data_IF_080120856130
#
_entry.id   IF_080120856130
#
_cell.length_a   1.000
_cell.length_b   1.000
_cell.length_c   1.000
_cell.angle_alpha   90.00
_cell.angle_beta   90.00
_cell.angle_gamma   90.00
#
_symmetry.space_group_name_H-M   'P 1'
#
loop_
_entity.id
_entity.type
_entity.pdbx_description
1 polymer ?
#
# COMPACT_ATOMS: atom_id res chain seq x y z
N UNK A 1 -42.74 16.15 23.01
CA UNK A 1 -41.46 16.09 23.17
C UNK A 1 -41.16 14.56 22.59
N UNK A 2 -40.64 14.75 21.31
CA UNK A 2 -40.42 13.26 20.20
C UNK A 2 -38.82 13.52 20.42
N UNK A 3 -38.08 12.36 20.26
CA UNK A 3 -36.64 12.19 20.28
C UNK A 3 -36.42 12.32 18.70
N UNK A 4 -35.37 13.19 18.51
CA UNK A 4 -34.55 12.63 17.14
C UNK A 4 -34.02 11.23 16.52
N UNK A 5 -34.31 10.63 15.41
CA UNK A 5 -33.68 9.69 14.47
C UNK A 5 -32.21 9.64 14.84
N UNK A 6 -32.55 8.14 15.07
CA UNK A 6 -30.83 7.90 14.84
C UNK A 6 -30.04 7.95 13.97
N UNK A 7 -28.48 8.16 14.25
CA UNK A 7 -27.52 7.87 13.45
C UNK A 7 -27.44 6.63 12.75
N UNK A 8 -26.83 7.14 11.66
CA UNK A 8 -27.11 6.56 10.25
C UNK A 8 -26.01 5.21 10.48
N UNK A 9 -26.15 3.85 10.10
CA UNK A 9 -25.51 2.88 10.21
C UNK A 9 -23.82 2.90 9.26
N UNK A 10 -22.99 2.12 10.11
CA UNK A 10 -21.69 2.15 9.75
C UNK A 10 -21.29 1.89 8.38
N UNK A 11 -20.80 2.74 7.92
CA UNK A 11 -19.85 2.27 6.36
C UNK A 11 -19.42 1.25 7.34
N UNK A 12 -18.86 -0.04 6.52
CA UNK A 12 -17.63 -1.30 6.59
C UNK A 12 -16.77 -0.74 6.36
N UNK A 13 -16.01 -0.39 7.31
CA UNK A 13 -14.25 -0.55 7.64
C UNK A 13 -13.49 -1.48 6.35
N UNK A 14 -13.23 -0.32 5.05
CA UNK A 14 -12.32 -1.31 4.33
C UNK A 14 -11.63 -2.45 5.74
N UNK A 15 -11.30 -3.77 4.94
CA UNK A 15 -11.07 -4.93 5.06
C UNK A 15 -9.52 -4.71 5.62
N UNK A 16 -9.40 -5.00 6.88
CA UNK A 16 -7.86 -5.43 7.57
C UNK A 16 -6.78 -6.27 6.32
N UNK A 17 -5.70 -5.90 6.15
CA UNK A 17 -4.60 -6.74 5.76
C UNK A 17 -4.29 -7.93 6.33
N UNK A 18 -4.46 -9.28 5.99
CA UNK A 18 -4.45 -10.24 6.63
C UNK A 18 -3.06 -10.75 7.50
N UNK A 19 -3.97 -11.63 8.74
CA UNK A 19 -2.77 -12.19 9.86
C UNK A 19 -1.91 -13.00 9.09
N UNK A 20 -1.22 -12.87 7.65
CA UNK A 20 -0.03 -13.80 7.47
C UNK A 20 1.14 -13.16 7.23
N UNK A 21 1.36 -11.52 7.43
CA UNK A 21 2.75 -11.00 7.77
C UNK A 21 2.60 -11.40 9.03
N UNK A 22 2.00 -11.32 9.95
CA UNK A 22 2.06 -11.38 11.69
C UNK A 22 3.00 -12.77 12.33
N UNK A 23 2.82 -13.71 11.46
CA UNK A 23 2.93 -14.82 11.60
C UNK A 23 4.53 -14.91 11.65
N UNK A 24 5.56 -14.41 10.93
CA UNK A 24 6.54 -14.76 10.40
C UNK A 24 7.72 -13.60 11.70
N UNK A 25 7.40 -12.66 12.07
CA UNK A 25 8.47 -12.03 13.37
C UNK A 25 8.80 -13.02 14.48
N UNK A 26 7.63 -14.10 14.93
CA UNK A 26 7.75 -15.13 15.89
C UNK A 26 8.95 -15.70 15.59
N UNK A 27 8.96 -16.04 14.29
CA UNK A 27 9.56 -17.61 13.25
C UNK A 27 11.15 -16.70 13.05
N UNK A 28 11.67 -15.91 13.18
CA UNK A 28 13.07 -14.76 12.75
C UNK A 28 14.02 -15.05 13.97
N UNK A 29 13.17 -15.53 15.03
CA UNK A 29 14.14 -15.39 16.20
C UNK A 29 14.85 -16.62 16.69
N UNK A 30 14.18 -17.60 16.20
CA UNK A 30 14.75 -19.13 16.70
C UNK A 30 15.70 -19.71 15.09
N UNK A 31 17.30 -19.69 15.56
CA UNK A 31 18.38 -20.11 15.63
C UNK A 31 19.83 -19.69 15.01
N UNK A 32 20.64 -19.77 15.51
CA UNK A 32 22.29 -19.50 15.67
C UNK A 32 22.86 -20.87 14.61
N UNK A 33 23.89 -20.77 13.46
CA UNK A 33 24.83 -21.84 13.44
C UNK A 33 25.73 -20.99 11.97
N UNK A 34 26.44 -20.42 11.95
CA UNK A 34 27.87 -20.55 11.47
C UNK A 34 28.32 -21.70 10.12
N UNK A 35 29.11 -20.82 8.99
CA UNK A 35 30.59 -20.79 8.94
C UNK A 35 30.53 -20.16 7.08
N UNK A 36 31.96 -19.59 7.28
CA UNK A 36 32.56 -18.37 6.26
C UNK A 36 33.23 -19.24 5.06
N UNK A 37 33.46 -18.75 3.86
CA UNK A 37 34.57 -18.82 3.14
C UNK A 37 34.31 -17.75 1.86
N UNK A 38 35.78 -16.70 1.73
CA UNK A 38 36.25 -16.25 0.84
C UNK A 38 35.75 -16.34 -0.79
N UNK A 39 35.48 -14.57 -1.14
CA UNK A 39 36.32 -14.11 -2.43
C UNK A 39 35.62 -14.06 -3.59
N UNK A 40 34.30 -13.32 -3.82
CA UNK A 40 34.06 -12.60 -5.30
C UNK A 40 32.91 -11.43 -4.88
N UNK A 41 32.34 -10.80 -5.81
CA UNK A 41 31.91 -9.47 -5.53
C UNK A 41 30.90 -9.20 -4.47
N UNK A 42 31.34 -8.52 -3.14
CA UNK A 42 31.02 -8.31 -2.30
C UNK A 42 29.26 -8.96 -2.09
N UNK A 43 29.75 -10.09 -1.78
CA UNK A 43 28.54 -10.97 -1.82
C UNK A 43 28.05 -10.85 -0.30
N UNK A 44 26.80 -10.32 0.14
CA UNK A 44 26.65 -10.38 1.18
C UNK A 44 26.79 -11.92 1.86
N UNK A 45 27.48 -11.52 3.06
CA UNK A 45 27.42 -12.75 4.35
C UNK A 45 25.95 -13.48 4.55
N UNK A 46 25.39 -14.48 4.72
CA UNK A 46 24.29 -15.33 5.37
C UNK A 46 24.11 -13.98 6.18
N UNK A 47 24.41 -13.76 7.37
CA UNK A 47 24.42 -13.18 8.76
C UNK A 47 23.70 -11.81 7.75
N UNK A 48 24.58 -10.87 7.39
CA UNK A 48 24.47 -9.85 6.13
C UNK A 48 22.92 -9.50 5.66
N UNK A 49 22.68 -10.79 5.07
CA UNK A 49 21.55 -11.02 4.36
C UNK A 49 20.17 -11.01 5.45
N UNK A 50 20.31 -11.91 6.00
CA UNK A 50 19.67 -11.91 7.84
C UNK A 50 18.77 -10.48 7.78
N UNK A 51 20.47 -9.76 8.44
CA UNK A 51 19.84 -8.62 8.95
C UNK A 51 18.90 -7.57 8.04
N UNK A 52 19.70 -7.36 6.76
CA UNK A 52 18.68 -6.68 6.15
C UNK A 52 17.60 -7.35 5.62
N UNK A 53 17.18 -8.65 5.68
CA UNK A 53 16.01 -8.98 5.43
C UNK A 53 14.99 -8.61 6.92
N UNK A 54 15.83 -8.07 8.03
CA UNK A 54 14.87 -8.37 9.31
C UNK A 54 14.53 -6.33 9.10
N UNK A 55 15.78 -5.80 8.63
CA UNK A 55 15.19 -4.23 8.44
C UNK A 55 14.19 -3.69 7.18
N UNK A 56 14.15 -4.68 6.53
CA UNK A 56 13.41 -4.56 5.33
C UNK A 56 11.46 -4.82 5.86
N UNK A 57 11.97 -6.30 7.22
CA UNK A 57 10.32 -6.55 7.60
C UNK A 57 9.96 -5.12 8.66
N UNK A 58 11.06 -5.22 9.75
CA UNK A 58 11.00 -3.85 10.53
C UNK A 58 10.35 -2.60 9.48
N UNK A 59 10.88 -2.05 8.59
CA UNK A 59 10.17 -0.78 8.11
C UNK A 59 8.83 -0.76 7.00
N UNK A 60 8.97 -2.76 6.70
CA UNK A 60 7.43 -2.86 6.26
C UNK A 60 6.16 -3.01 7.75
N UNK A 61 6.60 -3.16 8.68
CA UNK A 61 5.40 -3.37 9.83
C UNK A 61 5.68 -1.60 10.04
N UNK A 62 6.48 -0.94 10.44
CA UNK A 62 5.84 0.11 10.69
C UNK A 62 5.53 1.23 9.78
N UNK A 63 5.70 0.72 8.71
CA UNK A 63 4.42 1.54 7.68
C UNK A 63 3.07 1.02 7.31
N UNK A 64 2.89 0.11 8.13
CA UNK A 64 1.44 -0.49 8.38
C UNK A 64 0.71 0.20 9.02
N UNK A 65 -1.12 0.27 8.83
CA UNK A 65 -2.06 1.42 9.46
C UNK A 65 -1.72 0.80 11.22
N UNK A 66 -1.21 1.48 12.28
CA UNK A 66 -1.44 1.22 13.45
C UNK A 66 -2.64 0.53 14.43
N UNK A 67 -2.98 -0.75 13.88
CA UNK A 67 -4.09 -1.21 14.23
C UNK A 67 -3.83 -1.84 16.06
N UNK A 68 -4.54 -2.29 16.27
CA UNK A 68 -4.36 -2.51 18.16
C UNK A 68 -3.05 -3.78 18.32
N UNK A 69 -2.76 -4.98 16.81
CA UNK A 69 -1.95 -5.25 17.13
C UNK A 69 -0.31 -5.36 16.99
N UNK A 70 -0.30 -3.88 16.15
CA UNK A 70 0.92 -3.56 15.82
C UNK A 70 1.20 -2.45 17.12
N UNK A 71 0.01 -1.83 17.61
CA UNK A 71 0.21 -1.06 18.83
C UNK A 71 0.44 -2.08 20.24
N UNK A 72 0.24 -3.00 20.27
CA UNK A 72 0.23 -3.82 21.26
C UNK A 72 1.76 -4.54 20.84
N UNK A 73 2.71 -4.53 20.33
CA UNK A 73 3.96 -5.03 19.69
C UNK A 73 5.04 -4.13 19.91
N UNK A 74 4.38 -2.79 20.52
CA UNK A 74 5.39 -1.60 20.47
C UNK A 74 7.09 -2.05 20.97
N UNK A 75 7.05 -2.75 22.44
CA UNK A 75 7.87 -3.26 23.44
C UNK A 75 8.31 -4.08 22.34
N UNK A 76 8.33 -4.99 22.01
CA UNK A 76 8.91 -6.01 21.32
C UNK A 76 9.58 -5.54 19.92
N UNK A 77 9.35 -4.76 18.63
CA UNK A 77 9.46 -3.91 18.15
C UNK A 77 10.91 -3.21 18.29
N UNK A 78 10.80 -2.02 20.09
CA UNK A 78 11.65 -1.76 20.20
C UNK A 78 12.64 -2.32 20.42
N UNK A 79 12.67 -3.47 21.16
CA UNK A 79 13.60 -4.68 21.88
C UNK A 79 14.63 -5.34 20.77
N UNK A 80 13.36 -5.19 19.93
CA UNK A 80 14.15 -6.07 18.50
C UNK A 80 15.07 -4.91 17.65
N UNK A 81 14.97 -3.70 17.61
CA UNK A 81 15.65 -2.78 17.13
C UNK A 81 17.03 -2.12 17.55
N UNK A 82 16.49 -2.44 19.12
CA UNK A 82 17.95 -2.42 20.32
C UNK A 82 18.89 -3.04 20.20
N UNK A 83 18.33 -4.58 19.74
CA UNK A 83 19.37 -5.71 19.76
C UNK A 83 20.16 -5.41 18.19
N UNK A 84 19.68 -4.81 17.30
CA UNK A 84 20.33 -4.69 15.73
C UNK A 84 21.67 -4.11 15.99
N UNK A 85 22.59 -4.99 14.66
CA UNK A 85 23.84 -4.04 14.87
C UNK A 85 23.53 -2.67 14.62
N UNK A 86 24.91 -1.86 15.27
CA UNK A 86 24.85 -0.24 15.19
C UNK A 86 25.29 -0.21 13.27
N UNK A 87 24.12 0.14 12.73
CA UNK A 87 23.92 1.15 11.30
C UNK A 87 23.28 2.21 11.64
N UNK A 88 23.39 3.27 10.50
CA UNK A 88 22.36 4.50 10.10
C UNK A 88 20.96 3.94 10.13
N UNK A 89 20.55 2.70 9.18
CA UNK A 89 19.43 2.46 9.52
C UNK A 89 18.52 2.21 10.87
N UNK A 90 19.69 1.26 11.50
CA UNK A 90 18.94 1.29 12.97
C UNK A 90 19.36 2.32 13.90
N UNK A 91 19.67 3.45 13.79
CA UNK A 91 19.46 4.92 14.31
C UNK A 91 18.36 5.17 14.00
N UNK A 92 17.80 5.50 12.52
CA UNK A 92 16.23 6.14 12.18
C UNK A 92 15.72 4.81 13.16
N UNK A 93 15.56 3.80 12.72
CA UNK A 93 14.47 2.85 13.58
C UNK A 93 14.13 3.08 14.82
N UNK A 94 15.36 3.24 15.71
CA UNK A 94 15.44 3.56 17.23
C UNK A 94 14.22 5.02 17.45
N UNK A 95 15.25 5.73 16.60
CA UNK A 95 14.50 7.01 16.84
C UNK A 95 12.91 7.15 16.28
N UNK A 96 12.38 6.21 15.03
CA UNK A 96 11.39 6.45 15.18
C UNK A 96 10.45 5.33 16.14
N UNK A 97 11.03 4.21 16.89
CA UNK A 97 10.68 3.86 17.71
C UNK A 97 10.07 3.86 19.13
N UNK A 98 11.17 5.32 19.19
CA UNK A 98 11.10 6.54 20.65
C UNK A 98 9.93 7.01 21.02
N UNK A 99 9.73 7.29 19.20
CA UNK A 99 8.27 8.35 18.97
C UNK A 99 7.04 7.33 19.27
N UNK A 100 7.27 6.56 18.47
CA UNK A 100 6.06 5.78 18.30
C UNK A 100 5.65 5.08 19.91
N UNK A 101 6.45 4.68 20.54
CA UNK A 101 6.24 3.98 22.17
C UNK A 101 5.58 5.26 23.09
N UNK A 102 5.57 6.71 22.56
CA UNK A 102 5.94 7.76 23.48
C UNK A 102 3.76 8.23 22.85
N UNK A 103 3.21 7.87 21.78
CA UNK A 103 2.43 7.85 21.53
C UNK A 103 0.45 7.10 21.64
N UNK A 104 0.06 7.90 22.14
CA UNK A 104 -1.65 7.15 22.00
C UNK A 104 -1.78 6.94 21.54
N UNK A 105 -2.55 5.18 21.28
CA UNK A 105 -2.90 5.03 20.09
C UNK A 105 -4.05 5.22 18.79
N UNK A 106 -4.80 5.86 19.73
CA UNK A 106 -6.12 7.10 18.48
C UNK A 106 -5.44 8.14 18.20
N UNK A 107 -4.37 8.31 18.54
CA UNK A 107 -3.66 9.38 17.80
C UNK A 107 -2.63 9.59 17.10
N UNK A 108 -1.82 8.10 17.00
CA UNK A 108 -0.89 7.18 16.23
C UNK A 108 -2.52 6.99 15.01
N UNK A 109 -3.15 6.40 15.15
CA UNK A 109 -4.01 6.03 13.85
C UNK A 109 -4.52 7.52 12.94
N UNK A 110 -4.56 8.57 13.91
CA UNK A 110 -5.37 9.77 13.30
C UNK A 110 -3.98 10.13 12.43
N UNK A 111 -2.68 10.15 13.36
CA UNK A 111 -1.50 10.43 12.23
C UNK A 111 -0.87 9.76 11.03
N UNK A 112 -1.41 8.38 11.30
CA UNK A 112 -0.80 7.86 9.78
C UNK A 112 -2.02 8.21 8.71
N UNK A 113 -3.78 8.34 9.45
CA UNK A 113 -4.33 8.47 8.23
C UNK A 113 -4.35 10.00 7.35
N UNK A 114 -3.66 11.05 8.41
CA UNK A 114 -3.04 12.37 8.08
C UNK A 114 -2.27 12.69 7.29
N UNK A 115 -0.81 11.47 7.51
CA UNK A 115 -0.14 11.47 6.56
C UNK A 115 0.13 10.86 5.88
N UNK A 116 -0.63 9.94 5.26
CA UNK A 116 -0.48 8.58 4.39
C UNK A 116 -1.64 8.77 3.20
N UNK A 117 -3.14 8.90 3.76
CA UNK A 117 -3.58 8.58 3.17
C UNK A 117 -4.65 9.86 2.28
N UNK A 118 -4.44 11.02 3.35
CA UNK A 118 -4.83 12.20 3.13
C UNK A 118 -4.32 13.40 2.21
N UNK A 119 -3.25 12.64 2.11
CA UNK A 119 -1.79 13.76 1.65
C UNK A 119 -1.42 12.94 0.21
N UNK A 120 -1.85 13.07 -0.90
CA UNK A 120 -0.88 12.62 -2.13
C UNK A 120 0.53 12.44 -2.37
N UNK A 121 1.16 13.83 -1.22
CA UNK A 121 2.69 13.51 -1.87
C UNK A 121 3.66 12.49 -0.64
N UNK A 122 2.88 11.84 0.22
CA UNK A 122 3.08 11.13 0.80
C UNK A 122 2.83 9.49 1.06
N UNK A 123 1.47 8.94 0.29
CA UNK A 123 1.19 8.05 -0.58
C UNK A 123 1.82 6.98 -0.76
N UNK A 124 1.87 5.87 -0.19
CA UNK A 124 2.66 4.69 0.04
C UNK A 124 2.23 3.70 -0.80
N UNK A 125 2.14 3.95 -2.31
CA UNK A 125 1.69 3.72 -3.49
C UNK A 125 2.95 3.88 -4.47
N UNK A 126 3.68 2.69 -4.86
CA UNK A 126 4.76 3.43 -5.46
C UNK A 126 4.52 3.65 -6.97
N UNK A 127 3.97 3.22 -7.80
CA UNK A 127 3.35 3.57 -8.85
C UNK A 127 3.01 4.62 -8.84
N UNK A 128 1.95 5.37 -8.19
CA UNK A 128 1.39 6.73 -8.60
C UNK A 128 2.75 7.64 -9.09
N UNK A 129 3.56 7.59 -8.24
CA UNK A 129 4.45 8.54 -8.71
C UNK A 129 5.53 8.92 -9.68
N UNK A 130 5.46 7.58 -10.72
CA UNK A 130 5.92 7.39 -12.23
C UNK A 130 4.73 7.85 -13.39
N UNK A 131 3.41 7.29 -12.75
CA UNK A 131 2.63 7.20 -13.85
C UNK A 131 0.97 7.87 -13.37
N UNK A 132 1.05 8.10 -11.92
CA UNK A 132 -0.27 8.74 -11.82
C UNK A 132 -1.40 7.38 -11.27
N UNK A 133 -2.48 8.45 -11.59
CA UNK A 133 -4.01 7.43 -12.19
C UNK A 133 -4.40 7.35 -13.28
N UNK A 134 -2.81 7.14 -14.29
CA UNK A 134 -3.35 6.48 -15.85
C UNK A 134 -3.33 5.43 -16.23
N UNK A 135 -4.00 4.93 -17.40
CA UNK A 135 -3.94 3.42 -17.77
C UNK A 135 -2.32 2.89 -17.39
N UNK A 136 -1.11 3.76 -17.30
CA UNK A 136 0.25 2.88 -17.45
C UNK A 136 0.58 2.50 -16.26
N UNK A 137 -0.84 3.02 -14.96
CA UNK A 137 -0.33 2.62 -13.90
C UNK A 137 -0.88 1.30 -13.48
N UNK A 138 -1.62 1.03 -14.42
CA UNK A 138 -2.54 -0.46 -14.10
C UNK A 138 -1.65 -1.62 -15.06
N UNK A 139 -0.88 -1.27 -15.93
CA UNK A 139 0.12 -2.12 -16.72
C UNK A 139 1.33 -2.61 -15.39
N UNK A 140 1.71 -1.28 -14.31
CA UNK A 140 3.26 -1.31 -14.12
C UNK A 140 2.72 -2.16 -12.35
N UNK A 141 0.69 -2.40 -12.24
CA UNK A 141 0.50 -3.17 -11.13
C UNK A 141 0.81 -5.05 -11.13
N UNK A 142 0.31 -5.21 -12.99
CA UNK A 142 0.52 -6.19 -13.56
C UNK A 142 1.47 -6.91 -13.34
N UNK A 143 3.13 -6.18 -14.17
CA UNK A 143 4.24 -6.27 -14.21
C UNK A 143 4.50 -6.39 -12.44
N UNK A 144 4.59 -6.19 -11.55
CA UNK A 144 4.74 -6.00 -10.14
C UNK A 144 4.24 -7.52 -9.50
N UNK A 145 2.71 -7.70 -10.11
CA UNK A 145 2.06 -9.12 -9.75
C UNK A 145 2.78 -10.18 -10.33
N UNK A 146 3.40 -9.88 -11.62
CA UNK A 146 4.01 -10.97 -12.43
C UNK A 146 5.47 -11.52 -11.57
N UNK A 147 6.09 -10.35 -11.41
CA UNK A 147 7.28 -10.46 -10.31
C UNK A 147 6.95 -11.18 -9.48
N UNK A 148 5.66 -10.83 -8.06
CA UNK A 148 5.56 -11.63 -6.71
C UNK A 148 5.68 -13.41 -7.38
N UNK A 149 4.56 -13.35 -8.44
CA UNK A 149 4.09 -15.04 -9.01
C UNK A 149 4.97 -15.60 -9.05
N UNK A 150 5.94 -14.72 -10.19
CA UNK A 150 7.69 -15.48 -11.00
C UNK A 150 8.67 -16.14 -9.40
N UNK A 151 8.67 -14.93 -8.14
CA UNK A 151 9.23 -15.65 -7.09
C UNK A 151 8.43 -16.66 -5.95
N UNK A 152 7.41 -16.76 -6.48
CA UNK A 152 6.64 -17.76 -5.47
C UNK A 152 5.46 -17.46 -4.22
N UNK A 153 5.43 -16.01 -4.73
CA UNK A 153 4.90 -15.67 -3.69
C UNK A 153 3.17 -14.90 -4.51
N UNK A 154 2.26 -15.17 -3.97
CA UNK A 154 0.58 -15.37 -3.85
C UNK A 154 0.29 -14.46 -3.25
N UNK A 155 -0.22 -13.30 -3.43
CA UNK A 155 -0.70 -12.38 -2.39
C UNK A 155 -2.00 -12.24 -2.18
N UNK A 156 -3.02 -12.58 -1.47
CA UNK A 156 -4.26 -13.10 -0.94
C UNK A 156 -5.21 -11.96 -1.59
N UNK A 157 -4.64 -10.94 -2.25
CA UNK A 157 -5.56 -9.61 -2.58
C UNK A 157 -6.08 -8.56 -1.78
N UNK A 158 -5.27 -8.63 -0.44
CA UNK A 158 -5.85 -7.56 0.76
C UNK A 158 -5.27 -6.16 0.16
N UNK A 159 -3.97 -5.93 -0.77
CA UNK A 159 -3.80 -4.87 -0.79
C UNK A 159 -2.97 -4.85 -2.14
N UNK A 160 -2.98 -3.61 -3.12
CA UNK A 160 -2.47 -3.46 -4.37
C UNK A 160 -0.67 -3.82 -3.86
N UNK A 161 -0.53 -4.57 -4.89
CA UNK A 161 1.36 -5.16 -5.27
C UNK A 161 2.37 -3.65 -5.19
N UNK A 162 1.49 -3.10 -5.21
CA UNK A 162 2.75 -1.21 -5.54
C UNK A 162 2.51 -0.71 -3.88
N UNK A 163 2.02 -0.93 -2.67
CA UNK A 163 1.80 -0.97 -1.39
C UNK A 163 3.27 -1.15 -0.61
N UNK A 164 3.64 -0.17 -0.28
CA UNK A 164 5.30 -0.17 -0.44
C UNK A 164 5.77 -1.27 0.83
N UNK A 165 4.71 -1.21 2.05
CA UNK A 165 4.85 -2.56 2.91
C UNK A 165 5.21 -3.69 2.33
N UNK A 166 3.99 -4.28 1.19
CA UNK A 166 3.90 -4.93 0.35
C UNK A 166 5.34 -5.40 0.04
N UNK A 167 6.24 -4.38 -0.95
CA UNK A 167 6.90 -4.36 -1.70
C UNK A 167 8.24 -4.85 -0.46
N UNK A 168 7.90 -4.37 0.55
CA UNK A 168 8.94 -4.18 1.53
C UNK A 168 9.20 -6.05 2.37
N UNK A 169 8.20 -6.59 2.20
CA UNK A 169 7.99 -7.82 2.29
C UNK A 169 8.09 -8.74 1.26
N UNK A 170 8.50 -8.37 0.26
CA UNK A 170 8.25 -8.86 -1.16
C UNK A 170 10.09 -9.29 -0.88
N UNK A 171 10.75 -7.86 -0.96
CA UNK A 171 12.37 -7.92 -0.77
C UNK A 171 12.91 -8.60 0.22
N UNK A 172 12.15 -8.78 1.64
CA UNK A 172 12.81 -9.43 2.42
C UNK A 172 12.57 -10.93 2.07
N UNK A 173 11.32 -11.18 1.54
CA UNK A 173 11.25 -12.85 1.11
C UNK A 173 12.53 -13.42 -0.19
N UNK A 174 12.35 -12.76 -1.43
CA UNK A 174 13.03 -12.81 -2.27
C UNK A 174 14.48 -12.23 -2.39
N UNK A 175 15.09 -11.76 -1.27
CA UNK A 175 16.35 -11.60 -0.93
C UNK A 175 17.02 -10.41 -1.75
N UNK A 176 18.31 -10.10 -1.55
CA UNK A 176 18.87 -9.19 -2.45
C UNK A 176 19.05 -8.99 -3.59
N UNK A 177 19.54 -8.24 -4.69
CA UNK A 177 19.21 -8.13 -5.92
C UNK A 177 17.93 -8.18 -6.33
N UNK A 178 16.78 -9.62 -6.26
CA UNK A 178 15.66 -9.47 -7.99
C UNK A 178 14.70 -9.40 -6.90
N UNK A 179 14.51 -8.91 -6.15
CA UNK A 179 13.54 -8.58 -4.42
C UNK A 179 13.24 -7.27 -4.57
N UNK A 180 14.36 -6.77 -4.31
CA UNK A 180 14.72 -5.10 -3.85
C UNK A 180 14.79 -4.40 -5.50
N UNK A 181 14.40 -5.31 -6.44
CA UNK A 181 14.38 -4.60 -7.67
C UNK A 181 13.35 -3.72 -7.98
N UNK A 182 11.73 -4.13 -7.54
CA UNK A 182 11.46 -3.24 -7.32
C UNK A 182 11.11 -1.44 -6.51
N UNK A 183 11.60 -1.97 -5.71
CA UNK A 183 12.53 -0.41 -4.50
C UNK A 183 13.38 0.25 -5.18
N UNK A 184 14.19 -0.39 -5.87
CA UNK A 184 15.13 0.61 -6.92
C UNK A 184 14.77 0.94 -8.21
N UNK A 185 13.57 0.16 -8.64
CA UNK A 185 12.94 1.26 -9.90
C UNK A 185 12.19 2.20 -9.71
N UNK A 186 11.45 2.16 -8.10
CA UNK A 186 10.59 3.19 -7.59
C UNK A 186 11.53 4.51 -6.76
N UNK A 187 12.61 4.01 -6.60
CA UNK A 187 13.59 5.29 -6.02
C UNK A 187 13.40 6.74 -5.62
N UNK A 188 13.09 6.85 -7.25
CA UNK A 188 12.27 8.50 -7.59
C UNK A 188 11.58 8.80 -5.78
N UNK A 189 10.34 7.75 -5.93
CA UNK A 189 8.96 7.63 -5.35
C UNK A 189 9.31 7.74 -4.03
N UNK A 190 10.54 6.92 -3.63
CA UNK A 190 10.76 6.63 -2.26
C UNK A 190 11.69 7.81 -1.64
N UNK A 191 12.15 8.81 -2.51
CA UNK A 191 12.84 10.16 -2.01
C UNK A 191 12.01 11.44 -1.78
N UNK A 192 11.05 11.38 -2.84
CA UNK A 192 9.67 12.04 -2.75
C UNK A 192 8.76 11.99 -1.32
N UNK A 193 8.42 10.43 -1.38
CA UNK A 193 7.46 10.31 0.17
C UNK A 193 8.60 10.44 1.05
N UNK A 194 9.72 10.10 1.25
CA UNK A 194 11.44 10.86 2.32
C UNK A 194 11.05 12.34 2.55
N UNK A 195 11.10 13.12 1.50
CA UNK A 195 10.98 14.88 1.65
C UNK A 195 10.12 15.36 1.83
N UNK A 196 8.37 15.00 1.14
CA UNK A 196 6.96 14.72 2.11
C UNK A 196 7.28 14.79 3.27
N UNK A 197 7.49 13.55 3.75
CA UNK A 197 7.48 13.18 5.22
C UNK A 197 8.50 14.33 6.49
N UNK A 198 10.03 14.45 5.75
CA UNK A 198 10.99 15.45 6.44
C UNK A 198 9.77 16.69 6.39
N UNK A 199 9.91 17.57 5.16
CA UNK A 199 9.11 18.63 5.07
C UNK A 199 7.51 18.84 5.90
N UNK A 200 6.94 18.03 6.45
CA UNK A 200 6.12 17.74 7.66
C UNK A 200 6.28 17.83 8.66
N UNK A 201 7.29 17.19 9.31
CA UNK A 201 8.21 17.13 10.36
C UNK A 201 7.50 15.56 10.87
N UNK A 202 7.03 14.97 10.13
CA UNK A 202 6.74 13.72 10.45
C UNK A 202 7.56 12.78 10.84
N UNK A 203 7.62 11.81 11.98
CA UNK A 203 8.34 10.64 12.43
C UNK A 203 8.74 9.86 11.31
N UNK A 204 7.70 9.39 10.82
CA UNK A 204 7.68 8.35 9.71
C UNK A 204 8.63 8.37 8.91
N UNK A 205 9.48 10.02 8.48
CA UNK A 205 10.45 10.41 7.74
C UNK A 205 11.79 9.44 8.39
N UNK A 206 11.60 8.75 9.86
CA UNK A 206 12.77 8.11 10.20
C UNK A 206 12.96 6.40 9.52
N UNK A 207 11.85 5.88 9.37
CA UNK A 207 11.59 4.79 8.69
C UNK A 207 11.75 4.98 7.05
N UNK A 208 11.63 5.78 6.34
CA UNK A 208 11.56 5.86 4.95
C UNK A 208 13.68 6.29 4.86
N UNK A 209 14.25 6.59 5.71
CA UNK A 209 15.47 7.10 5.65
C UNK A 209 15.89 6.08 5.83
N UNK A 210 15.90 5.02 7.14
CA UNK A 210 15.99 3.71 7.36
C UNK A 210 16.20 2.77 5.99
N UNK A 211 15.20 2.66 5.26
CA UNK A 211 14.99 1.80 3.97
C UNK A 211 15.79 2.92 3.06
N UNK A 212 16.10 4.12 2.43
CA UNK A 212 16.88 4.72 1.80
C UNK A 212 18.43 4.10 1.87
N UNK A 213 18.94 4.10 3.14
CA UNK A 213 20.11 3.54 3.50
C UNK A 213 20.63 2.14 2.92
N UNK A 214 19.31 1.17 2.77
CA UNK A 214 19.56 0.44 2.24
C UNK A 214 19.72 0.08 0.70
N UNK A 215 19.30 1.16 0.02
CA UNK A 215 19.40 1.17 -1.29
C UNK A 215 21.02 1.74 -1.74
N UNK A 216 21.39 1.46 -2.96
CA UNK A 216 22.36 2.24 -3.43
C UNK A 216 22.10 3.70 -3.54
N UNK A 217 23.04 4.35 -3.68
CA UNK A 217 22.56 6.14 -3.45
C UNK A 217 21.93 6.82 -4.86
N UNK A 218 21.23 7.46 -4.59
CA UNK A 218 20.36 7.99 -6.31
C UNK A 218 21.92 8.99 -7.01
N UNK A 219 21.28 7.87 -8.07
CA UNK A 219 22.05 8.81 -9.36
C UNK A 219 21.70 10.38 -9.52
N UNK A 220 22.77 10.75 -10.40
CA UNK A 220 22.24 12.04 -10.97
C UNK A 220 20.73 12.25 -11.60
N UNK A 221 20.55 11.50 -12.43
CA UNK A 221 19.23 11.39 -12.93
C UNK A 221 18.32 11.19 -12.04
N UNK A 222 18.11 10.65 -11.34
CA UNK A 222 17.45 10.31 -10.25
C UNK A 222 16.76 11.52 -9.30
N UNK A 223 17.91 12.05 -9.01
CA UNK A 223 17.87 13.50 -8.62
C UNK A 223 16.98 14.73 -9.25
N UNK A 224 17.76 14.72 -10.38
CA UNK A 224 16.97 15.39 -11.59
C UNK A 224 15.39 15.23 -12.00
N UNK A 225 14.95 13.75 -11.95
CA UNK A 225 12.93 13.51 -12.16
C UNK A 225 12.96 13.60 -10.94
N UNK A 226 13.38 13.39 -9.45
CA UNK A 226 13.13 13.92 -8.19
C UNK A 226 12.47 15.29 -8.44
N UNK A 227 12.99 16.41 -8.48
CA UNK A 227 13.41 18.16 -9.32
C UNK A 227 12.08 18.22 -10.02
N UNK A 228 11.95 17.57 -11.01
CA UNK A 228 11.14 17.60 -11.67
C UNK A 228 9.75 17.40 -11.80
N UNK A 229 9.64 16.75 -11.09
CA UNK A 229 8.33 15.56 -10.17
C UNK A 229 7.94 16.31 -8.34
N UNK A 230 8.86 17.02 -8.21
CA UNK A 230 8.34 17.91 -7.34
C UNK A 230 7.87 19.69 -8.03
N UNK A 231 8.22 19.88 -8.80
CA UNK A 231 7.88 20.74 -9.72
C UNK A 231 6.48 20.40 -10.44
N UNK A 232 6.13 19.67 -11.03
CA UNK A 232 5.18 19.31 -12.25
C UNK A 232 3.99 18.10 -11.08
N UNK A 233 4.28 17.79 -10.39
CA UNK A 233 3.66 16.38 -9.78
C UNK A 233 3.61 15.13 -10.02
N UNK A 234 3.18 13.73 -9.89
CA UNK A 234 3.25 13.26 -10.45
C UNK A 234 1.93 13.18 -11.80
N UNK A 235 2.48 12.54 -12.87
CA UNK A 235 1.45 12.70 -14.51
C UNK A 235 0.31 12.17 -13.67
N UNK A 236 -0.81 13.29 -14.62
CA UNK A 236 -2.34 12.89 -14.24
C UNK A 236 -2.20 12.36 -15.98
N UNK A 237 -3.44 11.84 -15.50
CA UNK A 237 -3.97 11.57 -17.25
C UNK A 237 -5.05 12.47 -17.49
N UNK A 238 -5.37 13.02 -18.17
CA UNK A 238 -6.78 14.04 -18.92
C UNK A 238 -7.83 13.23 -19.26
N UNK A 239 -8.76 12.49 -18.03
CA UNK A 239 -9.60 11.97 -17.97
C UNK A 239 -11.05 13.28 -17.99
N UNK A 240 -11.05 13.46 -19.33
CA UNK A 240 -12.57 14.07 -18.59
C UNK A 240 -12.43 15.45 -19.17
N UNK A 241 -11.40 16.00 -20.05
CA UNK A 241 -10.98 17.25 -20.69
C UNK A 241 -10.77 17.48 -22.17
N UNK A 242 -11.12 16.19 -22.59
CA UNK A 242 -11.68 16.34 -23.92
C UNK A 242 -12.99 16.26 -23.55
N UNK A 243 -13.78 17.27 -24.43
CA UNK A 243 -15.15 17.68 -24.66
C UNK A 243 -15.50 16.28 -25.34
N UNK A 244 -16.47 16.06 -25.08
CA UNK A 244 -17.39 15.21 -25.77
C UNK A 244 -17.92 16.08 -27.14
N UNK A 245 -16.81 15.35 -28.12
CA UNK A 245 -16.80 16.41 -28.92
C UNK A 245 -15.35 16.60 -30.00
N UNK A 246 -15.17 15.07 -29.88
CA UNK A 246 -14.08 15.16 -31.55
C UNK A 246 -14.28 13.52 -32.38
N UNK A 247 -15.52 12.82 -31.77
CA UNK A 247 -15.71 12.57 -32.57
C UNK A 247 -17.03 12.75 -33.67
N UNK A 248 -16.05 12.91 -34.78
CA UNK A 248 -16.99 13.80 -36.07
C UNK A 248 -18.14 13.79 -36.15
N UNK A 249 -18.89 15.03 -36.13
CA UNK A 249 -19.83 16.18 -36.45
C UNK A 249 -20.98 15.09 -35.93
N UNK A 250 -21.14 14.19 -34.54
CA UNK A 250 -22.11 14.12 -33.67
C UNK A 250 -23.11 12.79 -34.38
N UNK A 251 -22.88 12.21 -35.47
CA UNK A 251 -23.67 10.72 -35.92
C UNK A 251 -22.99 10.05 -35.15
N UNK A 252 -23.89 9.68 -33.66
CA UNK A 252 -23.67 8.26 -33.09
C UNK A 252 -24.17 7.21 -34.04
N UNK A 253 -25.37 6.79 -35.32
CA UNK A 253 -25.46 6.14 -36.21
C UNK A 253 -25.71 6.77 -36.92
N UNK A 254 -25.66 6.38 -38.84
CA UNK A 254 -26.39 6.37 -39.61
C UNK A 254 -27.64 6.86 -39.12
N UNK A 255 -28.47 7.64 -39.87
CA UNK A 255 -30.09 7.61 -39.55
C UNK A 255 -30.76 6.30 -40.22
N UNK A 256 -31.58 5.78 -39.23
CA UNK A 256 -32.05 4.53 -39.55
C UNK A 256 -31.38 3.50 -38.60
N UNK A 257 -30.37 3.53 -38.15
CA UNK A 257 -29.52 2.36 -37.40
C UNK A 257 -29.92 1.77 -36.32
N UNK A 258 -31.28 2.77 -35.88
CA UNK A 258 -31.97 2.40 -34.29
C UNK A 258 -33.30 2.28 -34.54
N UNK A 259 -34.18 0.92 -35.46
CA UNK A 259 -35.58 1.13 -34.95
C UNK A 259 -36.20 0.79 -33.25
N UNK A 260 -36.60 1.65 -32.75
CA UNK A 260 -37.40 0.59 -31.34
C UNK A 260 -38.14 -0.59 -31.85
N UNK A 261 -38.11 -1.55 -30.91
CA UNK A 261 -39.14 -2.84 -31.10
C UNK A 261 -40.38 -1.79 -30.53
N UNK A 262 -41.32 -2.46 -31.25
CA UNK A 262 -42.76 -2.20 -30.67
C UNK A 262 -42.97 -2.66 -28.97
N UNK A 263 -43.45 -1.08 -28.28
CA UNK A 263 -43.69 -1.46 -26.97
C UNK A 263 -44.61 -2.78 -26.81
N UNK A 264 -43.80 -3.97 -25.56
CA UNK A 264 -44.91 -5.16 -25.50
C UNK A 264 -46.21 -4.34 -25.19
N UNK A 265 -47.61 -5.09 -24.94
CA UNK A 265 -48.82 -4.99 -24.43
C UNK A 265 -48.54 -5.03 -22.57
N UNK A 266 -49.35 -3.92 -21.99
CA UNK A 266 -49.31 -4.13 -21.34
C UNK A 266 -49.32 -5.61 -20.07
N UNK A 267 -48.65 -5.79 -19.38
CA UNK A 267 -49.39 -6.89 -18.34
C UNK A 267 -49.64 -6.67 -17.31
N UNK A 268 -51.26 -7.05 -17.41
CA UNK A 268 -52.16 -7.35 -16.56
C UNK A 268 -51.37 -8.30 -15.57
N UNK A 269 -51.13 -7.39 -14.30
CA UNK A 269 -51.00 -8.45 -12.27
C UNK A 269 -52.27 -8.98 -12.27
N UNK A 270 -52.30 -10.29 -12.07
CA UNK A 270 -54.03 -10.60 -11.71
C UNK A 270 -54.44 -10.27 -10.36
N UNK A 271 -55.17 -9.46 -9.53
CA UNK A 271 -55.73 -9.16 -8.36
C UNK A 271 -55.27 -10.81 -7.72
N UNK A 272 -54.81 -9.71 -6.26
CA UNK A 272 -54.69 -10.96 -5.16
C UNK A 272 -55.78 -11.55 -4.42
N UNK A 273 -56.01 -13.58 -4.63
CA UNK A 273 -56.81 -14.36 -4.43
C UNK A 273 -57.39 -13.92 -2.98
N UNK A 274 -58.63 -14.34 -2.82
CA UNK A 274 -59.22 -13.91 -1.71
C UNK A 274 -58.96 -14.54 -0.63
N UNK A 275 -58.27 -14.40 0.52
CA UNK A 275 -58.14 -15.47 1.49
C UNK A 275 -59.56 -15.85 2.70
N UNK A 276 -59.60 -17.04 2.23
CA UNK A 276 -60.87 -17.53 2.94
C UNK A 276 -60.14 -18.09 4.70
N UNK A 277 -60.79 -16.96 5.69
CA UNK A 277 -60.82 -17.53 7.04
C UNK A 277 -61.87 -18.54 7.11
N UNK A 278 -61.25 -19.97 7.60
CA UNK A 278 -62.20 -21.34 7.80
C UNK A 278 -62.11 -21.20 9.23
N UNK A 279 -62.79 -20.67 9.92
CA UNK A 279 -63.10 -20.82 11.59
C UNK A 279 -63.55 -22.66 10.74
N UNK A 280 -63.06 -22.71 12.46
CA UNK A 280 -63.60 -24.74 12.52
C UNK A 280 -64.28 -24.43 13.70
N UNK A 281 -65.24 -25.75 13.96
CA UNK A 281 -66.03 -25.41 14.87
C UNK A 281 -65.90 -26.39 15.86
N UNK A 282 -66.20 -26.02 17.20
CA UNK A 282 -66.54 -26.16 18.51
C UNK A 282 -66.17 -27.58 19.04
#
# INVERSE_FOLDING_TARGET
MSPPPNFVRGCPQPSTVPAVIRSRVRAAVRRPGRAARSGRPTLLTPEEIQDRALLLRLCSLLLQYPDTELTASRHELTTTIEALPPSPAAEHLAAFTTWFADQEPEALERHYVETFDLRRKSSLYLTYYLHGDTRRRGMALLTLNQRFRAAGWDTDGGELPDHLPVVLEFAALAGPGGGEAPLRQHRRGLELIHRALADADSAYRHVLAALLTLLPPPTEADRAAVAQLVAEGPPNEEVGLDPYGTYGDGVFAPPGTFVPPMPAPPTRVPPPAPTSRTEGPR
#
